data_IF_726815226616
#
_entry.id   IF_726815226616
#
_cell.length_a   1.000
_cell.length_b   1.000
_cell.length_c   1.000
_cell.angle_alpha   90.00
_cell.angle_beta   90.00
_cell.angle_gamma   90.00
#
_symmetry.space_group_name_H-M   'P 1'
#
loop_
_entity.id
_entity.type
_entity.pdbx_description
1 polymer ?
2 non-polymer ?
3 non-polymer ?
4 non-polymer ?
5 water ?
#
# COMPACT_ATOMS: atom_id res chain seq x y z
N UNK A 30 -3.02 -20.57 -12.34
CA UNK A 30 -2.70 -20.11 -13.69
C UNK A 30 -1.81 -18.86 -13.68
N UNK A 31 -1.53 -18.36 -12.48
CA UNK A 31 -0.63 -17.23 -12.29
C UNK A 31 0.57 -17.72 -11.46
N UNK A 32 1.76 -17.64 -12.05
CA UNK A 32 2.96 -18.14 -11.39
C UNK A 32 3.74 -17.00 -10.76
N UNK A 33 4.44 -17.32 -9.67
CA UNK A 33 5.22 -16.35 -8.90
C UNK A 33 6.71 -16.57 -9.14
N UNK A 34 7.42 -15.47 -9.41
CA UNK A 34 8.87 -15.48 -9.56
C UNK A 34 9.47 -14.48 -8.59
N UNK A 35 10.39 -14.92 -7.75
CA UNK A 35 10.99 -14.06 -6.73
C UNK A 35 12.31 -13.51 -7.25
N UNK A 36 12.50 -12.19 -7.12
CA UNK A 36 13.71 -11.51 -7.56
C UNK A 36 14.09 -10.49 -6.50
N UNK A 37 15.18 -9.76 -6.75
CA UNK A 37 15.59 -8.70 -5.84
C UNK A 37 16.30 -7.60 -6.61
N UNK A 38 16.33 -6.41 -6.02
CA UNK A 38 17.13 -5.31 -6.53
C UNK A 38 17.74 -4.57 -5.35
N UNK A 39 18.72 -3.72 -5.65
CA UNK A 39 19.40 -2.94 -4.62
C UNK A 39 18.65 -1.64 -4.41
N UNK A 40 18.05 -1.47 -3.22
CA UNK A 40 17.31 -0.27 -2.91
C UNK A 40 18.22 0.83 -2.39
N UNK A 41 17.60 1.95 -1.99
CA UNK A 41 18.35 3.05 -1.41
C UNK A 41 19.17 2.54 -0.23
N UNK A 42 20.42 2.97 -0.16
CA UNK A 42 21.32 2.49 0.88
C UNK A 42 21.87 1.10 0.63
N UNK A 43 21.73 0.58 -0.59
CA UNK A 43 22.14 -0.78 -0.94
C UNK A 43 21.42 -1.83 -0.11
N UNK A 44 20.18 -1.55 0.28
CA UNK A 44 19.37 -2.54 0.98
C UNK A 44 18.86 -3.55 -0.03
N UNK A 45 18.87 -4.83 0.32
CA UNK A 45 18.32 -5.86 -0.55
C UNK A 45 16.79 -5.78 -0.52
N UNK A 46 16.18 -5.46 -1.66
CA UNK A 46 14.72 -5.42 -1.77
C UNK A 46 14.26 -6.64 -2.56
N UNK A 47 13.52 -7.51 -1.90
CA UNK A 47 12.95 -8.69 -2.55
C UNK A 47 11.59 -8.32 -3.11
N UNK A 48 11.27 -8.83 -4.30
CA UNK A 48 9.94 -8.61 -4.84
C UNK A 48 9.47 -9.83 -5.61
N UNK A 49 8.15 -9.98 -5.70
CA UNK A 49 7.53 -11.03 -6.48
C UNK A 49 7.02 -10.47 -7.78
N UNK A 50 7.08 -11.28 -8.82
CA UNK A 50 6.40 -11.01 -10.08
C UNK A 50 5.43 -12.14 -10.31
N UNK A 51 4.15 -11.79 -10.48
CA UNK A 51 3.09 -12.76 -10.74
C UNK A 51 2.64 -12.61 -12.18
N UNK A 52 2.80 -13.67 -12.97
CA UNK A 52 2.54 -13.63 -14.40
C UNK A 52 1.43 -14.61 -14.77
N UNK A 53 0.33 -14.16 -15.34
CA UNK A 53 -0.71 -15.10 -15.78
C UNK A 53 -0.30 -15.75 -17.10
N UNK A 54 -0.95 -16.87 -17.40
CA UNK A 54 -0.74 -17.55 -18.68
C UNK A 54 -1.69 -17.03 -19.75
N UNK A 55 -1.89 -15.72 -19.77
CA UNK A 55 -2.58 -15.03 -20.83
C UNK A 55 -1.75 -13.85 -21.25
N UNK A 56 -2.12 -13.25 -22.37
CA UNK A 56 -1.45 -12.03 -22.81
C UNK A 56 -1.68 -10.93 -21.78
N UNK A 57 -0.64 -10.26 -21.31
CA UNK A 57 -0.81 -9.29 -20.23
C UNK A 57 -1.52 -8.05 -20.73
N UNK A 58 -2.50 -7.60 -19.95
CA UNK A 58 -3.30 -6.43 -20.31
C UNK A 58 -2.83 -5.17 -19.63
N UNK A 59 -2.14 -5.29 -18.49
CA UNK A 59 -1.61 -4.17 -17.75
C UNK A 59 -0.74 -4.74 -16.64
N UNK A 60 0.06 -3.87 -16.03
CA UNK A 60 0.93 -4.23 -14.91
C UNK A 60 0.41 -3.54 -13.66
N UNK A 61 0.41 -4.26 -12.54
CA UNK A 61 0.07 -3.71 -11.23
C UNK A 61 1.35 -3.68 -10.42
N UNK A 62 1.64 -2.55 -9.77
CA UNK A 62 2.78 -2.46 -8.85
C UNK A 62 2.22 -2.19 -7.47
N UNK A 63 2.46 -3.09 -6.54
CA UNK A 63 1.69 -3.18 -5.29
C UNK A 63 2.60 -2.90 -4.11
N UNK A 64 2.13 -2.04 -3.20
CA UNK A 64 2.84 -1.67 -1.96
C UNK A 64 2.04 -2.12 -0.74
N UNK A 65 2.61 -3.01 0.05
CA UNK A 65 1.97 -3.48 1.28
C UNK A 65 2.10 -2.42 2.39
N UNK A 66 1.46 -2.70 3.53
CA UNK A 66 1.44 -1.77 4.64
C UNK A 66 2.47 -2.10 5.72
N UNK A 67 2.37 -1.34 6.82
CA UNK A 67 3.31 -1.44 7.94
C UNK A 67 3.33 -2.84 8.53
N UNK A 68 4.54 -3.40 8.66
CA UNK A 68 4.76 -4.64 9.36
C UNK A 68 4.38 -5.90 8.62
N UNK A 69 3.79 -5.79 7.42
CA UNK A 69 3.46 -7.01 6.70
C UNK A 69 4.47 -7.24 5.58
N UNK A 70 4.06 -7.89 4.50
CA UNK A 70 4.98 -8.21 3.40
C UNK A 70 4.13 -8.61 2.21
N UNK A 71 4.79 -8.81 1.06
CA UNK A 71 4.02 -9.01 -0.17
C UNK A 71 3.39 -10.40 -0.25
N UNK A 72 3.87 -11.36 0.54
CA UNK A 72 3.23 -12.67 0.46
C UNK A 72 1.90 -12.72 1.20
N UNK A 73 1.48 -11.63 1.84
CA UNK A 73 0.08 -11.56 2.28
C UNK A 73 -0.87 -11.14 1.16
N UNK A 74 -0.36 -11.05 -0.07
CA UNK A 74 -1.15 -10.63 -1.22
C UNK A 74 -1.24 -11.67 -2.32
N UNK A 75 -0.83 -12.92 -2.04
CA UNK A 75 -0.92 -13.99 -3.04
C UNK A 75 -2.28 -14.02 -3.71
N UNK A 76 -3.35 -14.03 -2.92
CA UNK A 76 -4.69 -14.15 -3.50
C UNK A 76 -5.06 -12.93 -4.32
N UNK A 77 -4.59 -11.75 -3.91
CA UNK A 77 -4.84 -10.55 -4.69
C UNK A 77 -4.16 -10.66 -6.06
N UNK A 78 -2.90 -11.08 -6.07
CA UNK A 78 -2.19 -11.22 -7.33
C UNK A 78 -2.83 -12.30 -8.19
N UNK A 79 -3.32 -13.38 -7.57
CA UNK A 79 -3.93 -14.45 -8.34
C UNK A 79 -5.25 -14.00 -8.96
N UNK A 80 -6.04 -13.23 -8.22
CA UNK A 80 -7.29 -12.72 -8.77
C UNK A 80 -7.01 -11.73 -9.90
N UNK A 81 -6.01 -10.86 -9.72
CA UNK A 81 -5.64 -9.94 -10.77
C UNK A 81 -5.11 -10.67 -11.99
N UNK A 82 -4.36 -11.76 -11.77
CA UNK A 82 -3.83 -12.53 -12.88
C UNK A 82 -4.93 -13.18 -13.70
N UNK A 83 -6.01 -13.58 -13.04
CA UNK A 83 -7.16 -14.15 -13.73
C UNK A 83 -7.81 -13.15 -14.68
N UNK A 84 -7.62 -11.85 -14.45
CA UNK A 84 -8.02 -10.79 -15.35
C UNK A 84 -6.92 -10.42 -16.33
N UNK A 85 -5.81 -11.15 -16.35
CA UNK A 85 -4.75 -10.88 -17.29
C UNK A 85 -3.76 -9.82 -16.87
N UNK A 86 -3.73 -9.47 -15.59
CA UNK A 86 -2.81 -8.47 -15.08
C UNK A 86 -1.58 -9.14 -14.48
N UNK A 87 -0.43 -8.52 -14.69
CA UNK A 87 0.85 -8.92 -14.09
C UNK A 87 1.08 -8.07 -12.85
N UNK A 88 1.38 -8.71 -11.72
CA UNK A 88 1.57 -7.98 -10.47
C UNK A 88 3.02 -8.05 -10.01
N UNK A 89 3.61 -6.87 -9.78
CA UNK A 89 4.90 -6.73 -9.11
C UNK A 89 4.65 -6.26 -7.68
N UNK A 90 5.22 -6.96 -6.71
CA UNK A 90 4.99 -6.62 -5.31
C UNK A 90 6.29 -6.77 -4.55
N UNK A 91 6.76 -5.69 -3.94
CA UNK A 91 7.99 -5.70 -3.16
C UNK A 91 7.73 -5.85 -1.67
N UNK A 92 8.70 -6.41 -0.95
CA UNK A 92 8.78 -6.28 0.49
C UNK A 92 9.55 -4.98 0.75
N UNK A 93 8.92 -4.00 1.39
CA UNK A 93 9.64 -2.76 1.67
C UNK A 93 10.85 -3.04 2.54
N UNK A 94 11.83 -2.15 2.49
CA UNK A 94 12.96 -2.23 3.41
C UNK A 94 12.48 -2.46 4.84
N UNK A 95 13.17 -3.35 5.55
CA UNK A 95 12.80 -3.60 6.92
C UNK A 95 11.56 -4.43 7.07
N UNK A 96 11.11 -5.09 6.01
CA UNK A 96 9.90 -5.91 6.02
C UNK A 96 10.18 -7.22 5.32
N UNK A 97 9.50 -8.26 5.79
CA UNK A 97 9.46 -9.54 5.10
C UNK A 97 10.82 -10.10 4.78
N UNK A 98 11.01 -10.41 3.50
CA UNK A 98 12.24 -11.03 3.02
C UNK A 98 13.32 -10.01 2.68
N UNK A 99 12.99 -8.73 2.64
CA UNK A 99 13.97 -7.72 2.28
C UNK A 99 14.93 -7.45 3.44
N UNK A 100 16.04 -6.81 3.11
CA UNK A 100 17.00 -6.45 4.13
C UNK A 100 16.61 -5.18 4.87
N UNK A 101 17.52 -4.73 5.72
CA UNK A 101 17.29 -3.50 6.45
C UNK A 101 16.84 -3.78 7.86
N UNK A 102 17.17 -2.86 8.77
CA UNK A 102 16.67 -2.95 10.12
C UNK A 102 15.14 -3.00 10.11
N UNK A 103 14.57 -3.89 10.92
CA UNK A 103 13.13 -4.09 10.87
C UNK A 103 12.38 -2.79 11.14
N UNK A 104 11.35 -2.53 10.30
CA UNK A 104 10.47 -1.35 10.32
C UNK A 104 11.24 -0.05 10.55
N UNK A 105 12.46 0.05 10.03
CA UNK A 105 13.23 1.28 10.15
C UNK A 105 13.14 2.09 8.87
N UNK A 106 12.75 3.36 9.00
CA UNK A 106 12.79 4.31 7.89
C UNK A 106 12.95 5.68 8.50
N UNK A 107 13.63 6.58 7.80
CA UNK A 107 13.76 7.94 8.31
C UNK A 107 12.96 8.96 7.53
N UNK A 108 12.57 8.65 6.29
CA UNK A 108 11.91 9.60 5.43
C UNK A 108 11.03 8.81 4.46
N UNK A 109 9.87 9.38 4.11
CA UNK A 109 8.97 8.72 3.17
C UNK A 109 9.67 8.46 1.85
N UNK A 110 10.68 9.29 1.52
CA UNK A 110 11.36 9.15 0.24
C UNK A 110 12.12 7.84 0.11
N UNK A 111 12.50 7.20 1.22
CA UNK A 111 13.12 5.88 1.14
C UNK A 111 12.15 4.88 0.52
N UNK A 112 10.92 4.88 1.02
CA UNK A 112 9.90 3.97 0.51
C UNK A 112 9.52 4.30 -0.93
N UNK A 113 9.32 5.58 -1.23
CA UNK A 113 8.87 5.94 -2.58
C UNK A 113 9.98 5.73 -3.60
N UNK A 114 11.25 5.87 -3.18
CA UNK A 114 12.33 5.64 -4.12
C UNK A 114 12.40 4.17 -4.54
N UNK A 115 12.31 3.26 -3.57
CA UNK A 115 12.29 1.84 -3.92
C UNK A 115 11.02 1.46 -4.70
N UNK A 116 9.87 2.01 -4.33
CA UNK A 116 8.68 1.80 -5.15
C UNK A 116 8.92 2.27 -6.59
N UNK A 117 9.56 3.43 -6.75
CA UNK A 117 9.85 3.94 -8.09
C UNK A 117 10.74 3.00 -8.87
N UNK A 118 11.74 2.41 -8.22
CA UNK A 118 12.58 1.43 -8.91
C UNK A 118 11.76 0.25 -9.41
N UNK A 119 10.83 -0.23 -8.58
CA UNK A 119 9.98 -1.34 -8.99
C UNK A 119 9.09 -0.94 -10.17
N UNK A 120 8.51 0.26 -10.14
CA UNK A 120 7.73 0.73 -11.28
C UNK A 120 8.59 0.76 -12.54
N UNK A 121 9.86 1.17 -12.39
CA UNK A 121 10.74 1.22 -13.55
C UNK A 121 11.05 -0.15 -14.11
N UNK A 122 11.24 -1.13 -13.22
CA UNK A 122 11.44 -2.51 -13.66
C UNK A 122 10.24 -3.00 -14.45
N UNK A 123 9.04 -2.83 -13.88
CA UNK A 123 7.83 -3.24 -14.59
C UNK A 123 7.70 -2.53 -15.94
N UNK A 124 8.05 -1.24 -15.97
CA UNK A 124 7.97 -0.45 -17.20
C UNK A 124 8.88 -1.00 -18.28
N UNK A 125 10.13 -1.29 -17.92
CA UNK A 125 11.08 -1.79 -18.91
C UNK A 125 10.76 -3.23 -19.35
N UNK A 126 10.04 -4.00 -18.53
CA UNK A 126 9.71 -5.37 -18.89
C UNK A 126 8.38 -5.49 -19.62
N UNK A 127 7.43 -4.59 -19.37
CA UNK A 127 6.17 -4.56 -20.10
C UNK A 127 5.90 -3.16 -20.64
N UNK A 128 6.74 -2.68 -21.56
CA UNK A 128 6.63 -1.27 -22.00
C UNK A 128 5.35 -0.97 -22.77
N UNK A 129 4.65 -1.99 -23.27
CA UNK A 129 3.39 -1.76 -23.94
C UNK A 129 2.17 -1.78 -23.05
N UNK A 130 2.36 -1.87 -21.73
CA UNK A 130 1.26 -2.05 -20.80
C UNK A 130 1.00 -0.78 -20.00
N UNK A 131 -0.27 -0.51 -19.74
CA UNK A 131 -0.61 0.51 -18.77
C UNK A 131 -0.17 0.06 -17.38
N UNK A 132 0.06 1.04 -16.52
CA UNK A 132 0.60 0.76 -15.18
C UNK A 132 -0.40 1.21 -14.13
N UNK A 133 -0.74 0.28 -13.23
CA UNK A 133 -1.63 0.50 -12.11
C UNK A 133 -0.79 0.49 -10.84
N UNK A 134 -0.90 1.50 -10.00
CA UNK A 134 -0.21 1.48 -8.71
C UNK A 134 -1.25 1.23 -7.63
N UNK A 135 -0.97 0.25 -6.76
CA UNK A 135 -1.92 -0.20 -5.76
C UNK A 135 -1.22 -0.23 -4.40
N UNK A 136 -1.84 0.35 -3.39
CA UNK A 136 -1.24 0.36 -2.06
C UNK A 136 -2.28 0.15 -0.98
N UNK A 137 -1.89 -0.56 0.09
CA UNK A 137 -2.76 -0.74 1.24
C UNK A 137 -2.15 -0.07 2.47
N UNK A 138 -2.96 0.74 3.15
CA UNK A 138 -2.64 1.28 4.47
C UNK A 138 -1.39 2.15 4.35
N UNK A 139 -0.30 1.87 5.08
CA UNK A 139 0.93 2.62 4.89
C UNK A 139 1.36 2.56 3.43
N UNK A 140 1.13 1.41 2.78
CA UNK A 140 1.45 1.29 1.37
C UNK A 140 0.58 2.19 0.51
N UNK A 141 -0.65 2.47 0.96
CA UNK A 141 -1.47 3.44 0.26
C UNK A 141 -0.94 4.85 0.43
N UNK A 142 -0.33 5.12 1.60
CA UNK A 142 0.36 6.39 1.77
C UNK A 142 1.58 6.50 0.89
N UNK A 143 2.37 5.42 0.81
CA UNK A 143 3.52 5.39 -0.11
C UNK A 143 3.06 5.64 -1.55
N UNK A 144 2.01 4.94 -1.98
CA UNK A 144 1.52 5.05 -3.36
C UNK A 144 0.98 6.44 -3.64
N UNK A 145 0.22 7.02 -2.70
CA UNK A 145 -0.24 8.39 -2.86
C UNK A 145 0.94 9.34 -3.00
N UNK A 146 1.92 9.22 -2.11
CA UNK A 146 3.09 10.09 -2.16
C UNK A 146 3.83 9.92 -3.48
N UNK A 147 4.01 8.68 -3.93
CA UNK A 147 4.59 8.45 -5.24
C UNK A 147 3.76 9.10 -6.33
N UNK A 148 2.43 8.96 -6.23
CA UNK A 148 1.55 9.41 -7.28
C UNK A 148 1.53 10.90 -7.46
N UNK A 149 1.68 11.66 -6.37
CA UNK A 149 1.75 13.12 -6.53
C UNK A 149 3.13 13.57 -6.98
N UNK A 150 4.17 12.77 -6.73
CA UNK A 150 5.52 13.11 -7.17
C UNK A 150 5.77 12.73 -8.62
N UNK A 151 5.18 11.64 -9.11
CA UNK A 151 5.39 11.16 -10.47
C UNK A 151 4.05 10.93 -11.17
N UNK A 152 3.19 11.96 -11.25
CA UNK A 152 1.81 11.75 -11.72
C UNK A 152 1.68 11.30 -13.15
N UNK A 153 2.75 11.37 -13.95
CA UNK A 153 2.71 10.89 -15.32
C UNK A 153 3.48 9.59 -15.52
N UNK A 154 3.76 8.87 -14.42
CA UNK A 154 4.50 7.61 -14.48
C UNK A 154 3.61 6.39 -14.30
N UNK A 155 2.29 6.58 -14.20
CA UNK A 155 1.34 5.50 -14.03
C UNK A 155 0.02 5.95 -14.64
N UNK A 156 -0.88 4.99 -14.85
CA UNK A 156 -2.14 5.26 -15.52
C UNK A 156 -3.36 5.24 -14.60
N UNK A 157 -3.36 4.38 -13.59
CA UNK A 157 -4.48 4.20 -12.69
C UNK A 157 -3.95 3.97 -11.29
N UNK A 158 -4.71 4.41 -10.29
CA UNK A 158 -4.31 4.22 -8.90
C UNK A 158 -5.44 3.56 -8.12
N UNK A 159 -5.10 2.56 -7.31
CA UNK A 159 -6.06 1.89 -6.43
C UNK A 159 -5.49 1.93 -5.01
N UNK A 160 -6.29 2.40 -4.05
CA UNK A 160 -5.84 2.50 -2.67
C UNK A 160 -6.79 1.75 -1.75
N UNK A 161 -6.23 0.91 -0.86
CA UNK A 161 -6.98 0.23 0.18
C UNK A 161 -6.66 0.91 1.50
N UNK A 162 -7.69 1.50 2.13
CA UNK A 162 -7.60 2.20 3.41
C UNK A 162 -6.29 2.98 3.55
N UNK A 163 -6.03 3.93 2.66
CA UNK A 163 -4.69 4.53 2.60
C UNK A 163 -4.42 5.39 3.82
N UNK A 164 -3.19 5.28 4.34
CA UNK A 164 -2.78 6.02 5.53
C UNK A 164 -2.31 7.40 5.07
N UNK A 165 -3.29 8.25 4.77
CA UNK A 165 -3.02 9.58 4.26
C UNK A 165 -3.48 10.68 5.22
N UNK A 166 -3.91 10.31 6.43
CA UNK A 166 -4.25 11.31 7.43
C UNK A 166 -3.77 10.85 8.80
N UNK A 167 -2.51 10.41 8.87
CA UNK A 167 -1.99 9.83 10.10
C UNK A 167 -2.03 10.81 11.26
N UNK A 168 -1.90 12.11 10.97
CA UNK A 168 -1.93 13.12 12.03
C UNK A 168 -3.25 13.09 12.79
N UNK A 169 -4.34 12.68 12.17
CA UNK A 169 -5.60 12.64 12.88
C UNK A 169 -5.76 11.41 13.74
N UNK A 170 -4.73 10.55 13.80
CA UNK A 170 -4.86 9.25 14.45
C UNK A 170 -4.08 9.15 15.75
N UNK A 171 -3.09 10.02 15.98
CA UNK A 171 -2.34 9.99 17.23
C UNK A 171 -2.56 11.28 17.99
N UNK A 172 -2.30 11.19 19.29
CA UNK A 172 -2.26 12.38 20.11
C UNK A 172 -1.15 13.30 19.61
N UNK A 173 -1.27 14.60 19.91
CA UNK A 173 -0.16 15.51 19.60
C UNK A 173 1.16 15.08 20.21
N UNK A 174 1.13 14.37 21.34
CA UNK A 174 2.36 13.91 21.98
C UNK A 174 3.11 12.94 21.07
N UNK A 175 2.39 11.98 20.50
CA UNK A 175 3.03 11.03 19.60
C UNK A 175 3.52 11.73 18.35
N UNK A 176 2.75 12.70 17.84
CA UNK A 176 3.16 13.38 16.61
C UNK A 176 4.43 14.20 16.83
N UNK A 177 4.54 14.88 17.98
CA UNK A 177 5.77 15.61 18.25
C UNK A 177 6.94 14.66 18.44
N UNK A 178 6.74 13.58 19.20
CA UNK A 178 7.81 12.61 19.42
C UNK A 178 8.32 12.06 18.09
N UNK A 179 7.40 11.70 17.19
CA UNK A 179 7.80 11.13 15.91
C UNK A 179 8.56 12.15 15.06
N UNK A 180 8.04 13.38 14.98
CA UNK A 180 8.68 14.39 14.15
C UNK A 180 10.07 14.74 14.66
N UNK A 181 10.24 14.82 15.99
CA UNK A 181 11.53 15.21 16.52
C UNK A 181 12.52 14.05 16.59
N UNK A 182 12.03 12.82 16.73
CA UNK A 182 12.91 11.67 16.94
C UNK A 182 13.05 10.79 15.70
N UNK A 183 12.21 10.94 14.69
CA UNK A 183 12.17 9.99 13.61
C UNK A 183 13.39 9.96 12.71
N UNK A 184 14.18 11.04 12.69
CA UNK A 184 15.45 10.98 11.96
C UNK A 184 16.62 10.51 12.83
N UNK A 185 16.62 10.86 14.11
CA UNK A 185 17.77 10.54 14.98
C UNK A 185 17.66 9.11 15.53
N UNK A 186 16.48 8.76 16.04
CA UNK A 186 16.25 7.41 16.57
C UNK A 186 15.01 6.82 15.91
N UNK A 187 15.09 6.48 14.61
CA UNK A 187 13.88 6.02 13.90
C UNK A 187 13.28 4.75 14.47
N UNK A 188 14.06 3.94 15.19
CA UNK A 188 13.50 2.73 15.75
C UNK A 188 12.79 2.86 17.09
N UNK A 189 12.72 4.07 17.65
CA UNK A 189 12.11 4.23 18.98
C UNK A 189 10.60 4.01 18.93
N UNK A 190 10.05 3.13 19.76
CA UNK A 190 8.59 2.89 19.72
C UNK A 190 7.79 4.09 20.23
N UNK A 191 6.77 4.48 19.47
CA UNK A 191 5.93 5.62 19.85
C UNK A 191 4.44 5.28 19.99
N UNK A 192 3.96 4.14 19.50
CA UNK A 192 2.53 3.88 19.58
C UNK A 192 2.27 2.39 19.43
N UNK A 193 1.36 1.87 20.24
CA UNK A 193 0.88 0.50 20.10
C UNK A 193 -0.25 0.44 19.08
N UNK A 194 -0.38 -0.71 18.43
CA UNK A 194 -1.47 -0.94 17.49
C UNK A 194 -2.30 -2.15 17.92
N UNK A 195 -3.59 -2.07 17.65
CA UNK A 195 -4.54 -3.16 17.93
C UNK A 195 -4.57 -4.10 16.73
N UNK A 196 -3.75 -5.14 16.78
CA UNK A 196 -3.68 -6.08 15.67
C UNK A 196 -4.99 -6.85 15.48
N UNK A 197 -5.85 -6.93 16.49
CA UNK A 197 -7.14 -7.59 16.28
C UNK A 197 -8.08 -6.77 15.41
N UNK A 198 -7.70 -5.54 15.06
CA UNK A 198 -8.53 -4.67 14.24
C UNK A 198 -8.24 -4.83 12.75
N UNK A 199 -7.27 -5.67 12.38
CA UNK A 199 -6.95 -5.79 10.96
C UNK A 199 -8.07 -6.49 10.20
N UNK A 200 -8.81 -7.39 10.84
CA UNK A 200 -9.82 -8.18 10.13
C UNK A 200 -10.81 -8.69 11.15
N UNK A 201 -12.06 -8.89 10.72
CA UNK A 201 -13.00 -9.51 11.65
C UNK A 201 -13.04 -11.02 11.48
N UNK A 202 -12.24 -11.58 10.57
CA UNK A 202 -12.03 -13.02 10.52
C UNK A 202 -10.93 -13.38 11.51
N UNK A 203 -11.23 -14.15 12.56
CA UNK A 203 -10.16 -14.52 13.50
C UNK A 203 -9.03 -15.30 12.83
N UNK A 204 -9.32 -16.02 11.74
CA UNK A 204 -8.26 -16.77 11.07
C UNK A 204 -7.23 -15.83 10.47
N UNK A 205 -7.65 -14.65 10.01
CA UNK A 205 -6.71 -13.69 9.47
C UNK A 205 -5.86 -13.10 10.58
N UNK A 206 -6.49 -12.75 11.70
CA UNK A 206 -5.74 -12.24 12.84
C UNK A 206 -4.75 -13.27 13.34
N UNK A 207 -5.19 -14.54 13.46
CA UNK A 207 -4.31 -15.60 13.92
C UNK A 207 -3.11 -15.78 13.00
N UNK A 208 -3.35 -15.75 11.69
CA UNK A 208 -2.28 -15.95 10.72
C UNK A 208 -1.27 -14.81 10.76
N UNK A 209 -1.75 -13.59 11.02
CA UNK A 209 -0.87 -12.45 11.20
C UNK A 209 0.01 -12.63 12.43
N UNK A 210 -0.62 -13.02 13.56
CA UNK A 210 0.10 -13.13 14.82
C UNK A 210 1.17 -14.21 14.79
N UNK A 211 0.97 -15.26 13.99
CA UNK A 211 1.89 -16.39 13.95
C UNK A 211 2.84 -16.32 12.76
N UNK A 212 2.82 -15.23 12.02
CA UNK A 212 3.67 -15.10 10.84
C UNK A 212 5.05 -14.62 11.27
N UNK A 213 6.12 -15.41 11.07
CA UNK A 213 7.45 -14.96 11.50
C UNK A 213 7.98 -13.78 10.71
N UNK A 214 7.43 -13.49 9.53
CA UNK A 214 7.91 -12.38 8.71
C UNK A 214 7.22 -11.06 9.06
N UNK A 215 6.26 -11.07 9.94
CA UNK A 215 5.45 -9.90 10.28
C UNK A 215 6.00 -9.24 11.54
N UNK A 216 5.85 -7.92 11.60
CA UNK A 216 6.26 -7.13 12.76
C UNK A 216 5.20 -7.24 13.84
N UNK A 217 5.63 -7.61 15.05
CA UNK A 217 4.69 -7.76 16.15
C UNK A 217 4.93 -6.75 17.25
N UNK A 218 5.72 -5.71 16.98
CA UNK A 218 6.02 -4.68 17.95
C UNK A 218 5.15 -3.46 17.80
N UNK A 219 5.69 -2.32 18.21
CA UNK A 219 4.96 -1.06 18.19
C UNK A 219 5.33 -0.26 16.94
N UNK A 220 4.56 0.79 16.70
CA UNK A 220 4.91 1.71 15.61
C UNK A 220 6.14 2.51 16.03
N UNK A 221 7.21 2.52 15.24
CA UNK A 221 8.39 3.29 15.61
C UNK A 221 8.34 4.73 15.12
N UNK A 222 9.23 5.55 15.69
CA UNK A 222 9.23 6.98 15.41
C UNK A 222 9.47 7.28 13.93
N UNK A 223 10.35 6.51 13.28
CA UNK A 223 10.69 6.81 11.90
C UNK A 223 9.52 6.66 10.95
N UNK A 224 8.84 5.52 11.03
CA UNK A 224 7.63 5.32 10.23
C UNK A 224 6.58 6.34 10.62
N UNK A 225 6.48 6.64 11.91
CA UNK A 225 5.60 7.71 12.35
C UNK A 225 5.87 9.01 11.60
N UNK A 226 7.15 9.40 11.52
CA UNK A 226 7.50 10.63 10.83
C UNK A 226 7.13 10.56 9.35
N UNK A 227 7.45 9.45 8.70
CA UNK A 227 7.13 9.28 7.29
C UNK A 227 5.63 9.39 7.03
N UNK A 228 4.81 8.78 7.89
CA UNK A 228 3.35 8.87 7.71
C UNK A 228 2.87 10.31 7.90
N UNK A 229 3.44 11.02 8.87
CA UNK A 229 3.11 12.44 9.04
C UNK A 229 3.54 13.27 7.85
N UNK A 230 4.66 12.91 7.22
CA UNK A 230 5.06 13.63 6.01
C UNK A 230 3.97 13.54 4.95
N UNK A 231 3.37 12.36 4.79
CA UNK A 231 2.30 12.20 3.81
C UNK A 231 1.04 12.93 4.28
N UNK A 232 0.65 12.73 5.53
CA UNK A 232 -0.63 13.23 6.00
C UNK A 232 -0.69 14.73 6.09
N UNK A 233 0.42 15.36 6.46
CA UNK A 233 0.40 16.81 6.63
C UNK A 233 0.35 17.55 5.30
N UNK A 234 0.79 16.93 4.20
CA UNK A 234 0.80 17.60 2.91
C UNK A 234 -0.30 17.09 1.98
N UNK A 235 -1.08 16.09 2.39
CA UNK A 235 -2.06 15.48 1.49
C UNK A 235 -3.03 16.50 0.90
N UNK A 236 -3.69 17.37 1.68
CA UNK A 236 -4.61 18.32 1.05
C UNK A 236 -3.95 19.25 0.05
N UNK A 237 -2.70 19.67 0.32
CA UNK A 237 -2.00 20.57 -0.58
C UNK A 237 -1.49 19.89 -1.84
N UNK A 238 -1.15 18.61 -1.76
CA UNK A 238 -0.54 17.87 -2.85
C UNK A 238 -1.53 17.09 -3.68
N UNK A 239 -2.64 16.64 -3.08
CA UNK A 239 -3.57 15.79 -3.79
C UNK A 239 -4.12 16.40 -5.09
N UNK A 240 -4.19 17.72 -5.26
CA UNK A 240 -4.61 18.25 -6.58
C UNK A 240 -3.75 17.80 -7.74
N UNK A 241 -2.50 17.42 -7.51
CA UNK A 241 -1.63 16.95 -8.57
C UNK A 241 -1.95 15.52 -9.00
N UNK A 242 -2.74 14.80 -8.23
CA UNK A 242 -3.18 13.46 -8.60
C UNK A 242 -4.39 13.62 -9.53
N UNK A 243 -4.18 13.38 -10.82
CA UNK A 243 -5.25 13.51 -11.80
C UNK A 243 -5.64 12.20 -12.46
N UNK A 244 -4.84 11.15 -12.30
CA UNK A 244 -5.19 9.84 -12.84
C UNK A 244 -6.47 9.33 -12.19
N UNK A 245 -7.22 8.48 -12.89
CA UNK A 245 -8.34 7.79 -12.24
C UNK A 245 -7.90 7.10 -10.96
N UNK A 246 -8.74 7.20 -9.92
CA UNK A 246 -8.44 6.74 -8.58
C UNK A 246 -9.62 5.97 -8.03
N UNK A 247 -9.36 4.79 -7.49
CA UNK A 247 -10.34 4.00 -6.76
C UNK A 247 -9.83 3.82 -5.34
N UNK A 248 -10.64 4.21 -4.35
CA UNK A 248 -10.31 4.01 -2.94
C UNK A 248 -11.32 3.01 -2.38
N UNK A 249 -10.82 2.02 -1.64
CA UNK A 249 -11.62 1.01 -0.96
C UNK A 249 -11.46 1.19 0.54
N UNK A 250 -12.57 1.13 1.29
CA UNK A 250 -12.44 1.32 2.73
C UNK A 250 -13.60 0.63 3.45
N UNK A 251 -13.29 -0.10 4.52
CA UNK A 251 -14.34 -0.72 5.34
C UNK A 251 -14.88 0.28 6.33
N UNK A 252 -16.22 0.35 6.44
CA UNK A 252 -16.79 1.37 7.31
C UNK A 252 -16.45 1.14 8.78
N UNK A 253 -16.16 -0.11 9.17
CA UNK A 253 -15.85 -0.45 10.56
C UNK A 253 -14.34 -0.52 10.82
N UNK A 254 -13.54 0.11 9.97
CA UNK A 254 -12.09 0.17 10.11
C UNK A 254 -11.74 0.97 11.36
N UNK A 255 -11.18 0.30 12.36
CA UNK A 255 -10.78 0.91 13.61
C UNK A 255 -9.31 1.28 13.63
N UNK A 256 -8.54 0.96 12.59
CA UNK A 256 -7.15 1.38 12.51
C UNK A 256 -7.01 2.70 11.75
N UNK A 257 -7.59 2.76 10.56
CA UNK A 257 -7.59 3.97 9.74
C UNK A 257 -9.05 4.37 9.55
N UNK A 258 -9.52 5.43 10.19
CA UNK A 258 -10.94 5.80 10.05
C UNK A 258 -11.28 6.12 8.61
N UNK A 259 -12.47 5.69 8.19
CA UNK A 259 -12.91 5.90 6.81
C UNK A 259 -13.06 7.38 6.49
N UNK A 260 -13.17 8.23 7.51
CA UNK A 260 -13.30 9.67 7.27
C UNK A 260 -12.10 10.21 6.52
N UNK A 261 -10.93 9.60 6.70
CA UNK A 261 -9.75 10.06 5.97
C UNK A 261 -9.81 9.79 4.49
N UNK A 262 -10.43 8.68 4.09
CA UNK A 262 -10.57 8.40 2.67
C UNK A 262 -11.63 9.29 2.05
N UNK A 263 -12.69 9.58 2.80
CA UNK A 263 -13.69 10.54 2.32
C UNK A 263 -13.04 11.89 2.08
N UNK A 264 -12.12 12.30 2.95
CA UNK A 264 -11.41 13.56 2.74
C UNK A 264 -10.48 13.48 1.54
N UNK A 265 -9.76 12.37 1.39
CA UNK A 265 -8.86 12.22 0.25
C UNK A 265 -9.59 12.44 -1.07
N UNK A 266 -10.74 11.79 -1.25
CA UNK A 266 -11.39 11.86 -2.56
C UNK A 266 -11.92 13.25 -2.83
N UNK A 267 -12.11 14.07 -1.79
CA UNK A 267 -12.51 15.46 -1.96
C UNK A 267 -11.35 16.37 -2.37
N UNK A 268 -10.11 15.93 -2.16
CA UNK A 268 -8.94 16.78 -2.40
C UNK A 268 -8.21 16.48 -3.69
N UNK A 269 -8.44 15.31 -4.30
CA UNK A 269 -7.65 14.95 -5.48
C UNK A 269 -8.14 15.76 -6.69
N UNK A 270 -7.22 15.93 -7.65
CA UNK A 270 -7.54 16.60 -8.89
C UNK A 270 -8.33 15.75 -9.88
N UNK A 271 -8.28 14.43 -9.74
CA UNK A 271 -8.93 13.53 -10.69
C UNK A 271 -10.43 13.78 -10.76
N UNK A 272 -10.98 13.86 -11.99
CA UNK A 272 -12.42 13.82 -12.16
C UNK A 272 -12.98 12.40 -12.01
N UNK A 273 -12.19 11.39 -12.33
CA UNK A 273 -12.64 10.00 -12.22
C UNK A 273 -12.12 9.43 -10.90
N UNK A 274 -12.84 9.73 -9.82
CA UNK A 274 -12.44 9.25 -8.50
C UNK A 274 -13.66 8.68 -7.79
N UNK A 275 -13.45 7.55 -7.11
CA UNK A 275 -14.51 6.82 -6.43
C UNK A 275 -14.00 6.34 -5.09
N UNK A 276 -14.84 6.44 -4.07
CA UNK A 276 -14.62 5.73 -2.81
C UNK A 276 -15.69 4.67 -2.70
N UNK A 277 -15.28 3.41 -2.70
CA UNK A 277 -16.19 2.29 -2.47
C UNK A 277 -16.12 1.94 -0.99
N UNK A 278 -17.20 2.22 -0.27
CA UNK A 278 -17.28 1.94 1.16
C UNK A 278 -17.94 0.59 1.35
N UNK A 279 -17.35 -0.25 2.19
CA UNK A 279 -17.87 -1.59 2.42
C UNK A 279 -18.43 -1.66 3.84
N UNK A 280 -19.75 -1.71 4.01
CA UNK A 280 -20.32 -1.63 5.36
C UNK A 280 -19.93 -2.81 6.20
N UNK A 281 -19.44 -2.52 7.39
CA UNK A 281 -19.11 -3.54 8.36
C UNK A 281 -17.75 -4.17 8.19
N UNK A 282 -17.00 -3.86 7.14
CA UNK A 282 -15.69 -4.48 7.00
C UNK A 282 -14.66 -3.76 7.87
N UNK A 283 -13.62 -4.51 8.24
CA UNK A 283 -12.52 -3.99 9.02
C UNK A 283 -11.42 -3.49 8.09
N UNK A 284 -10.22 -3.28 8.63
CA UNK A 284 -9.17 -2.55 7.92
C UNK A 284 -8.75 -3.23 6.62
N UNK A 285 -8.45 -4.53 6.67
CA UNK A 285 -7.87 -5.23 5.53
C UNK A 285 -8.99 -5.76 4.63
N UNK A 286 -9.53 -4.88 3.78
CA UNK A 286 -10.66 -5.29 2.95
C UNK A 286 -10.29 -6.45 2.04
N UNK A 287 -9.02 -6.53 1.60
CA UNK A 287 -8.60 -7.64 0.74
C UNK A 287 -8.51 -8.97 1.47
N UNK A 288 -8.58 -8.98 2.81
CA UNK A 288 -8.48 -10.20 3.59
C UNK A 288 -9.77 -10.52 4.33
N UNK A 289 -10.76 -9.65 4.23
CA UNK A 289 -12.03 -9.85 4.92
C UNK A 289 -12.80 -11.00 4.29
N UNK A 290 -13.82 -11.52 4.97
CA UNK A 290 -14.64 -12.60 4.38
C UNK A 290 -15.19 -12.23 3.02
N UNK A 291 -15.52 -10.96 2.81
CA UNK A 291 -16.07 -10.47 1.56
C UNK A 291 -15.01 -10.12 0.52
N UNK A 292 -13.77 -10.61 0.69
CA UNK A 292 -12.65 -10.17 -0.16
C UNK A 292 -12.89 -10.45 -1.64
N UNK A 293 -13.59 -11.53 -1.98
CA UNK A 293 -13.82 -11.81 -3.38
C UNK A 293 -14.78 -10.81 -4.00
N UNK A 294 -15.71 -10.25 -3.21
CA UNK A 294 -16.55 -9.15 -3.70
C UNK A 294 -15.72 -7.89 -3.89
N UNK A 295 -14.85 -7.60 -2.93
CA UNK A 295 -13.98 -6.44 -3.03
C UNK A 295 -13.11 -6.54 -4.28
N UNK A 296 -12.53 -7.71 -4.50
CA UNK A 296 -11.63 -7.88 -5.64
C UNK A 296 -12.39 -7.91 -6.96
N UNK A 297 -13.63 -8.40 -6.96
CA UNK A 297 -14.48 -8.26 -8.14
C UNK A 297 -14.67 -6.80 -8.51
N UNK A 298 -14.95 -5.96 -7.50
CA UNK A 298 -15.13 -4.52 -7.74
C UNK A 298 -13.87 -3.91 -8.31
N UNK A 299 -12.70 -4.27 -7.75
CA UNK A 299 -11.44 -3.73 -8.26
C UNK A 299 -11.23 -4.15 -9.71
N UNK A 300 -11.48 -5.43 -10.00
CA UNK A 300 -11.24 -5.91 -11.36
C UNK A 300 -12.21 -5.24 -12.33
N UNK A 301 -13.47 -5.08 -11.93
CA UNK A 301 -14.44 -4.40 -12.79
C UNK A 301 -14.01 -2.97 -13.07
N UNK A 302 -13.56 -2.27 -12.04
CA UNK A 302 -13.15 -0.87 -12.18
C UNK A 302 -11.94 -0.77 -13.11
N UNK A 303 -10.95 -1.62 -12.89
CA UNK A 303 -9.76 -1.61 -13.72
C UNK A 303 -10.10 -1.93 -15.17
N UNK A 304 -10.95 -2.93 -15.40
CA UNK A 304 -11.21 -3.35 -16.77
C UNK A 304 -11.94 -2.25 -17.55
N UNK A 305 -12.82 -1.50 -16.89
CA UNK A 305 -13.48 -0.36 -17.55
C UNK A 305 -12.47 0.67 -18.01
N UNK A 306 -11.35 0.82 -17.29
CA UNK A 306 -10.52 2.00 -17.46
C UNK A 306 -9.20 1.76 -18.19
N UNK A 307 -8.87 0.53 -18.51
CA UNK A 307 -7.62 0.27 -19.22
C UNK A 307 -7.77 0.67 -20.69
X LIG B 1 -2.54 -3.23 9.06
X LIG B 1 -1.72 -3.84 7.93
X LIG B 1 -1.07 -2.62 7.29
X LIG B 1 -0.46 7.26 13.89
X LIG B 1 0.73 7.96 13.89
X LIG B 1 3.00 9.43 13.90
X LIG B 1 -1.44 0.77 10.26
X LIG B 1 -0.56 0.63 9.21
X LIG B 1 0.22 1.79 9.27
X LIG B 1 -0.39 -0.45 8.22
X LIG B 1 -1.57 -2.21 9.63
X LIG B 1 1.89 7.36 14.36
X LIG B 1 1.86 6.05 14.81
X LIG B 1 0.67 5.35 14.79
X LIG B 1 -0.51 5.95 14.38
X LIG B 1 -2.14 4.16 13.62
X LIG B 1 -1.37 3.65 12.59
X LIG B 1 -1.84 2.51 11.97
X LIG B 1 -3.64 2.48 13.32
X LIG B 1 -1.75 5.29 14.31
X LIG B 1 -2.98 1.91 12.32
X LIG B 1 -3.27 3.56 14.00
X LIG B 1 -1.16 1.93 10.87
X LIG B 1 -0.14 2.60 10.25
X LIG B 1 -0.95 -1.66 8.40
X LIG B 1 3.05 8.08 14.35
X LIG B 1 0.29 -0.22 7.21
X LIG B 1 -0.71 -4.68 8.48
X LIG C 1 -1.77 -3.80 7.82
X LIG C 1 -1.81 -3.59 9.33
X LIG C 1 -1.96 -2.08 9.40
X LIG C 1 0.73 5.68 15.35
X LIG C 1 1.85 6.48 15.31
X LIG C 1 2.94 9.51 13.58
X LIG C 1 -1.52 0.83 10.21
X LIG C 1 -0.63 0.66 9.17
X LIG C 1 0.21 1.77 9.26
X LIG C 1 -0.47 -0.42 8.17
X LIG C 1 -0.83 -2.71 7.37
X LIG C 1 1.90 7.54 14.42
X LIG C 1 0.84 7.78 13.57
X LIG C 1 -0.27 6.96 13.60
X LIG C 1 -0.33 5.88 14.47
X LIG C 1 -1.96 4.06 13.76
X LIG C 1 -1.25 3.56 12.68
X LIG C 1 -1.84 2.55 11.95
X LIG C 1 -3.65 2.61 13.29
X LIG C 1 -1.46 5.04 14.57
X LIG C 1 -3.05 2.06 12.23
X LIG C 1 -3.17 3.58 14.07
X LIG C 1 -1.19 1.97 10.84
X LIG C 1 -0.12 2.57 10.26
X LIG C 1 -1.07 -1.63 8.33
X LIG C 1 3.00 8.36 14.40
X LIG C 1 0.29 -0.24 7.22
X LIG C 1 -0.55 -3.96 9.88
X LIG D 1 8.62 -2.79 20.01
#
# INVERSE_FOLDING_TARGET
MSYYHHHHHHDYDIPTTENLYFQGAMGSMTTTRTERNFAGIGDVRIVYDVWTPDTAPQAVVVLAHGLGEHARRYDHVAQRLGAAGLVTYALDHRGHGRSGGARVLVRDISEYTADFDTLVGIATREYPGCKRIVLGHSMGGGIVFAYGVERPDNYDLMVLSAPAVAAQDLVSPVVAVAAKLLGVVVPGLPVQELDFTAISRDPEVVQAYNTDPLVHHGRVPAGIGRALLQVGETMPRRAPALTAPLLVLHGTDDRLIPIEGSRRLVECVGSADVQLKEYPGLYHEVFNEPERNQVLDDVVAWLTERL
8KE C15 C16 C17 C18 C19 C1 C10 C11 C12 C13 C14 C2 C3 C4 C5 C6 C7 C8 C9 N1 N2 N3 N4 N5 N6 O1 O2 O3
I3F C15 C16 C17 C18 C19 C1 C10 C11 C12 C13 C14 C2 C3 C4 C5 C6 C7 C8 C9 N1 N2 N3 N4 N5 N6 O1 O2 O3
CL CL
#
